data_IF_626361736533
#
_entry.id   IF_626361736533
#
_cell.length_a   1.000
_cell.length_b   1.000
_cell.length_c   1.000
_cell.angle_alpha   90.00
_cell.angle_beta   90.00
_cell.angle_gamma   90.00
#
_symmetry.space_group_name_H-M   'P 1'
#
loop_
_entity.id
_entity.type
_entity.pdbx_description
1 polymer ?
#
# COMPACT_ATOMS: atom_id res chain seq x y z
N UNK A 1 -27.22 11.07 16.69
CA UNK A 1 -25.62 11.02 16.43
C UNK A 1 -24.93 10.30 16.23
N UNK A 2 -24.59 9.21 15.11
CA UNK A 2 -23.65 8.09 15.39
C UNK A 2 -22.45 8.67 14.86
N UNK A 3 -21.85 7.77 16.13
CA UNK A 3 -20.28 7.54 16.48
C UNK A 3 -19.61 7.79 15.45
N UNK A 4 -18.26 7.89 14.97
CA UNK A 4 -17.96 7.14 13.72
C UNK A 4 -16.56 6.39 14.52
N UNK A 5 -16.90 4.72 14.91
CA UNK A 5 -16.54 3.81 15.54
C UNK A 5 -15.46 3.37 14.71
N UNK A 6 -16.10 3.90 13.01
CA UNK A 6 -15.19 2.68 11.87
C UNK A 6 -13.66 2.72 11.70
N UNK A 7 -13.45 4.27 11.52
CA UNK A 7 -12.10 3.99 10.96
C UNK A 7 -10.87 3.79 11.79
N UNK A 8 -11.03 4.55 13.00
CA UNK A 8 -9.80 3.77 13.70
C UNK A 8 -9.61 2.29 13.87
N UNK A 9 -10.53 1.88 13.95
CA UNK A 9 -11.06 0.00 14.09
C UNK A 9 -10.70 -0.35 12.77
N UNK A 10 -10.87 0.26 11.71
CA UNK A 10 -10.44 -0.48 10.44
C UNK A 10 -8.88 -0.15 10.15
N UNK A 11 -8.34 0.90 10.35
CA UNK A 11 -6.77 1.85 10.42
C UNK A 11 -6.10 0.55 11.65
N UNK A 12 -6.64 0.29 12.79
CA UNK A 12 -5.86 -0.64 13.50
C UNK A 12 -6.36 -1.88 12.77
N UNK A 13 -6.93 -2.46 12.03
CA UNK A 13 -6.99 -3.98 11.70
C UNK A 13 -5.87 -3.92 10.42
N UNK A 14 -6.40 -3.30 9.33
CA UNK A 14 -4.89 -3.13 8.25
C UNK A 14 -3.80 -2.77 9.15
N UNK A 15 -3.64 -1.97 10.17
CA UNK A 15 -2.14 -2.09 10.55
C UNK A 15 -1.63 -3.66 10.93
N UNK A 16 -2.40 -4.50 11.99
CA UNK A 16 -2.62 -5.84 12.26
C UNK A 16 -2.52 -6.50 11.01
N UNK A 17 -2.93 -6.49 10.06
CA UNK A 17 -2.60 -7.49 9.02
C UNK A 17 -1.46 -7.64 8.19
N UNK A 18 -1.14 -5.93 8.27
CA UNK A 18 0.07 -5.65 7.93
C UNK A 18 1.24 -6.18 8.59
N UNK A 19 1.42 -6.13 9.85
CA UNK A 19 2.33 -6.55 10.68
C UNK A 19 2.20 -8.28 10.42
N UNK A 20 1.41 -8.80 10.45
CA UNK A 20 1.56 -10.23 10.45
C UNK A 20 1.48 -10.56 9.30
N UNK A 21 1.71 -10.02 7.94
CA UNK A 21 2.39 -10.00 6.77
C UNK A 21 3.30 -10.08 6.68
N UNK A 22 4.16 -9.16 7.34
CA UNK A 22 5.85 -8.84 7.68
C UNK A 22 6.14 -9.80 8.49
N UNK A 23 5.79 -10.43 9.31
CA UNK A 23 5.97 -11.59 10.21
C UNK A 23 5.98 -13.03 9.74
N UNK A 24 5.15 -12.82 9.15
CA UNK A 24 5.40 -14.41 8.25
C UNK A 24 6.36 -14.12 6.87
N UNK A 25 5.91 -12.75 6.20
CA UNK A 25 7.25 -12.98 4.97
C UNK A 25 9.07 -13.16 5.41
N UNK A 26 9.12 -12.14 6.86
CA UNK A 26 10.66 -12.79 7.15
C UNK A 26 10.59 -13.68 7.95
N UNK A 27 9.70 -14.81 8.27
CA UNK A 27 10.06 -16.25 9.20
C UNK A 27 9.88 -15.48 10.76
N UNK A 28 10.10 -14.25 10.78
CA UNK A 28 10.04 -14.12 12.29
C UNK A 28 9.84 -14.82 13.54
N UNK A 29 9.19 -15.84 13.49
CA UNK A 29 8.60 -16.86 14.25
C UNK A 29 10.08 -18.04 14.94
N UNK A 30 10.75 -18.16 13.65
CA UNK A 30 11.93 -18.98 13.56
C UNK A 30 13.50 -17.84 14.03
N UNK A 31 13.15 -16.89 14.45
CA UNK A 31 14.14 -15.49 14.56
C UNK A 31 15.58 -16.16 14.38
N UNK A 32 15.35 -16.08 12.47
CA UNK A 32 16.39 -15.88 11.66
C UNK A 32 17.66 -15.00 11.79
N UNK A 33 18.86 -15.37 12.44
CA UNK A 33 20.38 -15.14 12.73
C UNK A 33 19.94 -13.60 11.76
N UNK A 34 20.01 -14.36 10.06
CA UNK A 34 20.72 -13.07 9.14
C UNK A 34 19.33 -13.30 8.43
N UNK A 35 18.76 -12.00 7.60
CA UNK A 35 17.75 -12.13 6.56
C UNK A 35 18.89 -11.45 4.87
N UNK A 36 18.12 -12.35 4.18
CA UNK A 36 18.69 -11.76 2.62
C UNK A 36 18.37 -10.08 2.28
N UNK A 37 19.32 -9.36 1.43
CA UNK A 37 19.22 -8.15 1.56
C UNK A 37 18.34 -7.61 0.94
N UNK A 38 17.52 -8.33 -0.34
CA UNK A 38 15.94 -8.04 -0.39
C UNK A 38 15.14 -7.84 0.09
N UNK A 39 14.98 -9.06 1.23
CA UNK A 39 13.92 -9.57 2.27
C UNK A 39 13.54 -8.34 3.13
N UNK A 40 15.40 -7.93 3.78
CA UNK A 40 15.74 -6.79 4.61
C UNK A 40 14.84 -5.68 4.21
N UNK A 41 15.17 -4.88 2.67
CA UNK A 41 14.58 -4.09 2.12
C UNK A 41 13.48 -3.80 1.96
N UNK A 42 12.52 -5.10 1.19
CA UNK A 42 10.90 -5.00 1.35
C UNK A 42 10.50 -5.21 2.66
N UNK A 43 11.18 -5.37 4.08
CA UNK A 43 10.90 -5.64 5.28
C UNK A 43 10.85 -4.21 5.86
N UNK A 44 11.73 -3.39 5.56
CA UNK A 44 12.15 -1.60 5.81
C UNK A 44 11.04 -1.10 4.81
N UNK A 45 10.63 -1.30 3.63
CA UNK A 45 9.41 -0.66 3.18
C UNK A 45 8.28 -1.16 3.57
N UNK A 46 7.55 -1.77 4.10
CA UNK A 46 6.50 -2.40 4.80
C UNK A 46 6.33 -1.64 6.19
N UNK A 47 7.62 -1.30 7.06
CA UNK A 47 7.97 -0.81 8.56
C UNK A 47 7.70 0.44 8.28
N UNK A 48 8.17 1.61 6.90
CA UNK A 48 7.85 2.85 6.61
C UNK A 48 6.61 2.74 6.57
N UNK A 49 5.67 1.96 5.74
CA UNK A 49 4.03 2.05 5.64
C UNK A 49 3.23 2.22 6.85
N UNK A 50 3.93 0.86 7.92
CA UNK A 50 3.23 0.87 9.15
C UNK A 50 3.43 2.09 9.88
N UNK A 51 4.77 2.56 9.74
CA UNK A 51 4.89 4.15 10.90
C UNK A 51 4.11 5.34 10.38
N UNK A 52 3.79 5.38 8.80
CA UNK A 52 2.71 6.36 8.32
C UNK A 52 1.69 6.11 8.36
N UNK A 53 0.95 4.65 8.66
CA UNK A 53 -0.73 4.82 8.84
C UNK A 53 -0.46 4.78 10.39
N UNK A 54 0.12 4.46 11.62
CA UNK A 54 0.09 5.06 13.21
C UNK A 54 0.11 6.25 13.24
N UNK A 55 1.18 7.24 12.54
CA UNK A 55 1.09 8.54 12.57
C UNK A 55 0.11 8.99 12.14
N UNK A 56 -0.50 8.77 10.99
CA UNK A 56 -1.74 9.01 10.60
C UNK A 56 -3.27 9.23 11.62
N UNK A 57 -2.69 7.75 12.13
CA UNK A 57 -3.92 7.32 12.89
C UNK A 57 -3.73 8.43 14.26
N UNK A 58 -2.38 8.18 14.95
CA UNK A 58 -2.37 9.34 15.94
C UNK A 58 -2.57 10.66 15.90
N UNK A 59 -2.18 11.60 14.63
CA UNK A 59 -2.71 12.82 14.01
C UNK A 59 -4.57 12.96 14.03
N UNK A 60 -4.98 11.74 14.04
CA UNK A 60 -6.45 11.92 13.65
C UNK A 60 -7.37 12.11 14.91
N UNK A 61 -6.65 10.95 15.99
CA UNK A 61 -7.61 10.94 16.73
C UNK A 61 -6.66 12.27 18.14
N UNK A 62 -5.32 13.04 17.70
CA UNK A 62 -5.40 14.32 18.64
C UNK A 62 -6.26 15.04 18.41
N UNK A 63 -6.39 15.34 16.76
CA UNK A 63 -7.22 16.19 16.21
C UNK A 63 -8.66 16.24 16.18
N UNK A 64 -9.02 14.87 17.07
CA UNK A 64 -10.36 14.47 16.70
C UNK A 64 -11.25 14.65 15.68
N UNK A 65 -10.32 14.62 14.76
CA UNK A 65 -11.03 14.67 13.42
C UNK A 65 -11.76 13.68 12.73
N UNK A 66 -13.09 13.68 12.32
CA UNK A 66 -14.34 12.43 11.84
C UNK A 66 -14.16 13.09 10.58
N UNK A 67 -12.79 11.87 10.02
CA UNK A 67 -12.69 11.99 8.16
C UNK A 67 -14.10 11.43 7.34
N UNK A 68 -14.88 12.47 6.82
CA UNK A 68 -15.28 11.19 5.72
C UNK A 68 -14.38 9.63 5.12
N UNK A 69 -15.16 8.56 4.89
CA UNK A 69 -14.55 7.08 4.17
C UNK A 69 -13.93 7.91 3.15
N UNK A 70 -12.81 7.27 3.15
CA UNK A 70 -12.31 7.88 2.09
C UNK A 70 -11.88 6.51 1.05
N UNK A 71 -12.33 6.57 0.23
CA UNK A 71 -11.77 5.54 -0.46
C UNK A 71 -10.63 5.28 -1.35
N UNK A 72 -10.13 4.11 -0.80
CA UNK A 72 -9.04 3.74 -1.33
C UNK A 72 -8.45 4.78 -2.90
N UNK A 73 -7.41 5.37 -3.24
CA UNK A 73 -6.76 6.02 -4.62
C UNK A 73 -6.91 4.02 -5.51
N UNK A 74 -7.86 3.75 -6.14
CA UNK A 74 -7.61 3.04 -7.44
C UNK A 74 -6.65 3.23 -7.97
N UNK A 75 -5.27 2.55 -7.86
CA UNK A 75 -4.00 2.76 -8.86
C UNK A 75 -4.82 2.55 -10.13
N UNK A 76 -4.33 3.70 -10.59
CA UNK A 76 -5.12 3.53 -12.55
C UNK A 76 -4.07 2.34 -12.92
N UNK A 77 -4.53 0.94 -13.09
CA UNK A 77 -3.68 -0.24 -13.61
C UNK A 77 -5.30 0.07 -14.71
N UNK A 78 -4.41 -0.09 -15.87
CA UNK A 78 -5.32 -0.05 -17.33
C UNK A 78 -5.91 1.09 -17.29
N UNK A 79 -5.35 2.29 -18.35
CA UNK A 79 -6.21 3.21 -18.96
C UNK A 79 -6.96 2.10 -19.91
N UNK A 80 -8.65 2.02 -19.99
CA UNK A 80 -9.31 1.39 -20.88
C UNK A 80 -9.42 2.72 -22.23
N UNK A 81 -8.61 2.03 -23.38
CA UNK A 81 -8.43 2.56 -24.07
C UNK A 81 -9.44 3.01 -24.74
N UNK A 82 -9.79 4.85 -24.43
CA UNK A 82 -11.02 5.57 -24.98
C UNK A 82 -10.54 5.06 -27.08
N UNK A 83 -12.00 5.42 -27.76
CA UNK A 83 -11.99 4.98 -28.71
C UNK A 83 -11.66 5.65 -29.56
N UNK A 84 -10.47 6.06 -30.68
CA UNK A 84 -9.56 7.37 -31.30
C UNK A 84 -10.81 7.78 -32.09
N UNK A 85 -10.85 8.60 -32.44
CA UNK A 85 -11.80 9.46 -33.83
C UNK A 85 -11.15 8.37 -35.24
N UNK A 86 -11.82 8.26 -36.23
CA UNK A 86 -11.65 8.08 -37.13
C UNK A 86 -10.25 8.58 -37.87
N UNK A 87 -9.52 7.57 -38.11
CA UNK A 87 -8.24 8.21 -38.91
C UNK A 87 -7.17 8.52 -37.99
N UNK A 88 -6.63 8.16 -37.11
CA UNK A 88 -5.46 8.05 -36.59
C UNK A 88 -4.71 7.13 -35.70
N UNK A 89 -3.70 6.79 -36.22
CA UNK A 89 -2.78 5.53 -36.21
C UNK A 89 -1.77 5.75 -34.82
N UNK A 90 -1.83 4.90 -34.00
CA UNK A 90 -1.00 4.74 -32.54
C UNK A 90 -0.06 4.18 -33.01
N UNK A 91 1.22 4.88 -33.06
CA UNK A 91 2.53 4.60 -32.97
C UNK A 91 2.86 3.88 -31.95
N UNK A 92 2.61 2.80 -31.49
CA UNK A 92 3.11 1.93 -30.48
C UNK A 92 4.43 1.44 -30.45
N UNK A 93 5.06 2.48 -30.04
CA UNK A 93 6.86 2.58 -29.36
C UNK A 93 6.79 1.14 -28.39
N UNK A 94 8.16 -0.28 -28.74
CA UNK A 94 8.00 -1.42 -28.21
C UNK A 94 8.41 -0.72 -27.03
N UNK A 95 8.03 -1.18 -25.90
CA UNK A 95 8.23 -0.97 -24.64
C UNK A 95 10.07 -1.85 -24.15
N UNK A 96 10.69 -0.86 -23.61
CA UNK A 96 12.34 -1.52 -23.17
C UNK A 96 12.50 -2.95 -22.37
N UNK A 97 12.96 -3.16 -23.31
CA UNK A 97 12.74 -4.86 -22.53
C UNK A 97 14.16 -5.22 -21.46
N UNK A 98 13.35 -4.96 -19.96
CA UNK A 98 13.85 -5.23 -18.97
C UNK A 98 14.61 -6.18 -19.20
N UNK A 99 16.09 -6.70 -19.54
CA UNK A 99 16.91 -7.38 -19.47
C UNK A 99 17.00 -7.98 -17.90
N UNK A 100 16.44 -9.16 -17.56
CA UNK A 100 16.57 -9.74 -16.07
C UNK A 100 18.12 -10.51 -16.05
N UNK A 101 18.90 -9.50 -15.50
CA UNK A 101 19.92 -10.19 -14.96
C UNK A 101 20.26 -10.35 -13.40
#
# INVERSE_FOLDING_TARGET
MSHPPDIIHHGLEQARLALWAMINMTNAHLRPLTLRRSLKQKAMGRLKQFEIIVRRLLTLMALALTLPAVRPRTRLTCATPTPLPEGTEIVTFPAPRRFAL
#
